data_IF_659763905069
#
_entry.id   IF_659763905069
#
_cell.length_a   1.000
_cell.length_b   1.000
_cell.length_c   1.000
_cell.angle_alpha   90.00
_cell.angle_beta   90.00
_cell.angle_gamma   90.00
#
_symmetry.space_group_name_H-M   'P 1'
#
loop_
_entity.id
_entity.type
_entity.pdbx_description
1 polymer ?
#
# COMPACT_ATOMS: atom_id res chain seq x y z
N UNK A 1 -25.35 -24.39 55.17
CA UNK A 1 -24.09 -25.09 56.15
C UNK A 1 -22.85 -24.19 55.53
N UNK A 2 -22.26 -23.34 56.11
CA UNK A 2 -21.74 -22.29 55.89
C UNK A 2 -20.59 -22.47 56.38
N UNK A 3 -19.06 -22.68 56.11
CA UNK A 3 -18.35 -22.11 57.30
C UNK A 3 -17.66 -20.85 57.09
N UNK A 4 -17.61 -20.49 58.37
CA UNK A 4 -17.09 -19.11 58.79
C UNK A 4 -15.61 -19.35 58.34
N UNK A 5 -14.76 -18.13 57.63
CA UNK A 5 -13.50 -18.02 57.90
C UNK A 5 -12.96 -16.74 58.06
N UNK A 6 -12.29 -16.16 59.59
CA UNK A 6 -12.11 -14.98 59.96
C UNK A 6 -10.57 -14.49 59.83
N UNK A 7 -11.30 -13.41 59.45
CA UNK A 7 -10.03 -12.54 58.54
C UNK A 7 -9.31 -11.38 59.91
N UNK A 8 -7.71 -12.18 59.82
CA UNK A 8 -6.83 -11.31 60.96
C UNK A 8 -6.19 -9.95 60.41
N UNK A 9 -6.72 -9.18 60.47
CA UNK A 9 -6.18 -7.32 60.34
C UNK A 9 -4.53 -7.37 61.30
N UNK A 10 -3.82 -7.54 60.84
CA UNK A 10 -2.51 -6.87 61.24
C UNK A 10 -2.29 -5.58 60.67
N UNK A 11 -2.25 -5.20 62.19
CA UNK A 11 -1.94 -3.78 62.10
C UNK A 11 -0.66 -3.07 61.92
N UNK A 12 -0.50 -2.34 60.82
CA UNK A 12 1.23 -1.62 60.96
C UNK A 12 1.29 -0.07 61.49
N UNK A 13 2.44 -0.32 62.22
CA UNK A 13 2.31 0.35 62.98
C UNK A 13 3.01 1.40 62.00
N UNK A 14 2.45 3.18 62.31
CA UNK A 14 3.26 4.35 61.45
C UNK A 14 4.14 4.73 61.40
N UNK A 15 5.18 4.35 62.32
CA UNK A 15 6.48 4.71 62.53
C UNK A 15 7.79 3.90 61.89
N UNK A 16 7.14 2.65 60.89
CA UNK A 16 8.13 2.37 60.62
C UNK A 16 8.15 2.49 59.04
N UNK A 17 7.31 3.15 58.22
CA UNK A 17 6.78 4.40 57.00
C UNK A 17 7.79 4.97 56.90
N UNK A 18 7.57 5.99 57.99
CA UNK A 18 8.29 7.10 57.40
C UNK A 18 9.71 7.56 57.22
N UNK A 19 10.72 6.41 58.35
CA UNK A 19 12.54 6.00 57.94
C UNK A 19 12.49 5.35 56.88
N UNK A 20 11.69 4.92 56.05
CA UNK A 20 12.15 4.04 54.53
C UNK A 20 11.70 5.20 53.75
N UNK A 21 11.00 6.01 53.34
CA UNK A 21 10.90 7.17 52.91
C UNK A 21 11.74 8.18 52.68
N UNK A 22 12.29 8.80 53.71
CA UNK A 22 13.49 9.23 53.70
C UNK A 22 15.12 9.01 52.95
N UNK A 23 14.72 7.43 53.15
CA UNK A 23 16.46 6.78 52.97
C UNK A 23 16.22 6.33 51.07
N UNK A 24 15.03 5.87 50.57
CA UNK A 24 14.97 6.08 49.48
C UNK A 24 14.88 7.49 48.71
N UNK A 25 14.95 8.42 49.31
CA UNK A 25 14.85 9.88 48.59
C UNK A 25 16.16 10.28 48.75
N UNK A 26 16.93 9.89 49.32
CA UNK A 26 18.52 10.35 49.48
C UNK A 26 19.48 9.65 48.54
N UNK A 27 18.84 8.62 48.34
CA UNK A 27 19.39 7.84 46.90
C UNK A 27 19.23 8.07 46.00
N UNK A 28 17.91 8.63 45.67
CA UNK A 28 17.17 8.84 44.13
C UNK A 28 18.29 10.74 43.71
N UNK A 29 18.89 11.64 45.04
CA UNK A 29 19.11 12.48 44.70
C UNK A 29 20.90 12.46 44.28
N UNK A 30 21.48 11.37 44.78
CA UNK A 30 23.00 11.17 44.03
C UNK A 30 23.31 10.53 43.26
N UNK A 31 22.17 10.19 42.23
CA UNK A 31 22.26 9.05 39.97
C UNK A 31 21.86 10.27 39.90
N UNK A 32 21.51 12.05 40.07
CA UNK A 32 21.43 12.85 38.67
C UNK A 32 22.16 13.71 38.34
N UNK A 33 23.55 13.76 38.77
CA UNK A 33 24.56 14.58 38.98
C UNK A 33 25.85 13.43 37.82
N UNK A 34 26.16 13.48 36.85
CA UNK A 34 27.39 13.32 36.21
C UNK A 34 27.18 12.41 35.06
N UNK A 35 26.18 12.31 34.35
CA UNK A 35 25.75 11.40 33.36
C UNK A 35 25.16 12.89 32.16
N UNK A 36 26.02 13.80 31.74
CA UNK A 36 25.72 13.72 30.16
C UNK A 36 26.18 13.26 29.23
N UNK A 37 25.43 11.73 29.05
CA UNK A 37 25.62 11.23 28.25
C UNK A 37 25.54 12.46 27.23
N UNK A 38 26.15 13.20 26.55
CA UNK A 38 25.78 13.28 25.00
C UNK A 38 25.50 12.32 24.31
N UNK A 39 24.39 11.82 24.37
CA UNK A 39 24.00 10.83 23.07
C UNK A 39 24.51 11.67 21.38
N UNK A 40 25.83 10.62 21.25
CA UNK A 40 26.56 10.88 20.26
C UNK A 40 25.92 10.31 19.14
N UNK A 41 24.90 11.48 18.50
CA UNK A 41 24.32 11.37 17.33
C UNK A 41 25.66 10.92 16.65
N UNK A 42 25.25 9.79 16.23
CA UNK A 42 26.00 8.88 15.01
C UNK A 42 26.08 10.15 13.62
N UNK A 43 26.95 10.47 13.26
CA UNK A 43 27.27 11.02 12.46
C UNK A 43 26.13 10.67 11.11
N UNK A 44 25.15 11.80 10.64
CA UNK A 44 24.24 11.11 9.77
C UNK A 44 25.25 10.17 8.68
N UNK A 45 24.64 8.93 8.35
CA UNK A 45 25.21 8.51 7.02
C UNK A 45 25.31 8.88 5.70
N UNK A 46 26.25 9.15 5.23
CA UNK A 46 25.95 9.70 4.00
C UNK A 46 25.07 9.14 3.10
N UNK A 47 24.26 10.05 2.51
CA UNK A 47 23.19 10.07 1.67
C UNK A 47 23.28 9.40 0.32
N UNK A 48 22.95 8.68 -0.55
CA UNK A 48 22.90 7.40 -1.36
C UNK A 48 22.25 8.59 -2.73
N UNK A 49 22.95 9.12 -3.39
CA UNK A 49 22.57 9.85 -4.51
C UNK A 49 22.00 8.97 -5.53
N UNK A 50 20.68 8.82 -5.78
CA UNK A 50 20.58 7.99 -6.66
C UNK A 50 20.27 8.47 -7.90
N UNK A 51 20.87 10.12 -8.51
CA UNK A 51 21.00 10.43 -9.77
C UNK A 51 22.42 9.99 -10.01
N UNK A 52 23.37 9.66 -8.98
CA UNK A 52 25.04 9.28 -9.64
C UNK A 52 24.13 7.83 -9.75
N UNK A 53 23.88 7.20 -8.62
CA UNK A 53 23.71 5.78 -9.08
C UNK A 53 23.10 5.46 -10.31
N UNK A 54 22.37 6.25 -10.93
CA UNK A 54 21.92 6.00 -12.56
C UNK A 54 22.64 6.57 -13.17
N UNK A 55 23.51 7.63 -13.30
CA UNK A 55 24.95 7.75 -14.17
C UNK A 55 25.82 6.73 -13.93
N UNK A 56 26.18 5.78 -13.03
CA UNK A 56 26.89 4.71 -13.18
C UNK A 56 25.80 3.48 -13.66
N UNK A 57 25.00 3.14 -13.87
CA UNK A 57 24.09 2.18 -14.68
C UNK A 57 24.04 3.07 -16.21
N UNK A 58 24.42 3.83 -16.35
CA UNK A 58 24.70 4.65 -17.66
C UNK A 58 25.71 4.52 -18.58
N UNK A 59 26.40 4.18 -17.32
CA UNK A 59 28.31 4.31 -17.59
C UNK A 59 28.72 2.87 -17.46
N UNK A 60 27.63 1.88 -17.96
CA UNK A 60 28.24 0.07 -18.00
C UNK A 60 28.36 -0.30 -16.85
N UNK A 61 28.45 0.38 -15.14
CA UNK A 61 28.54 -0.05 -13.61
C UNK A 61 27.51 -0.57 -13.47
N UNK A 62 26.61 -1.86 -14.13
CA UNK A 62 25.73 -1.70 -13.46
C UNK A 62 25.76 -2.72 -12.01
N UNK A 63 26.01 -3.48 -11.73
CA UNK A 63 26.16 -4.26 -10.82
C UNK A 63 26.68 -3.52 -9.38
N UNK A 64 27.40 -2.36 -9.45
CA UNK A 64 28.09 -1.50 -8.27
C UNK A 64 26.84 -0.84 -8.40
N UNK A 65 25.87 -0.01 -9.11
CA UNK A 65 24.93 0.54 -9.27
C UNK A 65 23.53 -0.25 -8.62
N UNK A 66 23.35 -1.57 -8.54
CA UNK A 66 22.62 -2.04 -8.23
C UNK A 66 22.76 -2.53 -6.89
N UNK A 67 23.93 -2.52 -6.08
CA UNK A 67 24.39 -2.98 -5.30
C UNK A 67 24.52 -1.67 -4.28
N UNK A 68 24.71 -0.57 -4.77
CA UNK A 68 23.84 0.81 -3.74
C UNK A 68 22.78 0.73 -3.57
N UNK A 69 21.90 0.88 -4.71
CA UNK A 69 20.46 0.38 -4.19
C UNK A 69 19.91 -0.23 -3.89
N UNK A 70 20.81 -1.36 -3.43
CA UNK A 70 20.17 -2.35 -1.81
C UNK A 70 20.52 -2.06 -0.58
N UNK A 71 22.10 -1.61 -0.77
CA UNK A 71 22.41 -1.18 0.54
C UNK A 71 21.31 0.01 0.77
N UNK A 72 20.89 1.19 -0.24
CA UNK A 72 20.18 2.43 0.36
C UNK A 72 18.98 1.18 1.05
N UNK A 73 18.34 0.71 0.13
CA UNK A 73 17.05 -0.18 0.68
C UNK A 73 16.82 -0.96 2.05
N UNK A 74 18.20 -1.32 2.42
CA UNK A 74 18.74 -2.16 4.00
C UNK A 74 18.82 -0.59 4.77
N UNK A 75 19.29 0.37 4.56
CA UNK A 75 19.93 1.46 5.29
C UNK A 75 18.26 2.73 5.29
N UNK A 76 17.81 2.48 4.58
CA UNK A 76 16.22 3.38 4.54
C UNK A 76 15.20 3.19 3.14
N UNK A 77 14.43 2.19 3.23
CA UNK A 77 13.62 1.71 1.74
C UNK A 77 12.52 2.71 1.52
N UNK A 78 12.39 3.56 2.66
CA UNK A 78 11.22 4.74 2.13
C UNK A 78 11.88 5.77 1.28
N UNK A 79 12.98 6.30 1.94
CA UNK A 79 13.88 7.29 1.14
C UNK A 79 14.89 7.05 0.00
N UNK A 80 15.12 5.56 -0.53
CA UNK A 80 15.65 4.95 -1.29
C UNK A 80 14.62 4.94 -2.61
N UNK A 81 13.76 4.03 -2.41
CA UNK A 81 12.52 4.01 -3.52
C UNK A 81 12.03 5.45 -3.98
N UNK A 82 11.82 6.45 -3.23
CA UNK A 82 11.65 7.96 -3.55
C UNK A 82 12.51 8.11 -4.77
N UNK A 83 13.87 8.17 -5.05
CA UNK A 83 14.30 7.85 -6.09
C UNK A 83 15.07 6.68 -7.13
N UNK A 84 14.29 5.88 -6.67
CA UNK A 84 14.61 4.74 -7.78
C UNK A 84 14.11 4.96 -9.26
N UNK A 85 13.37 5.91 -9.25
CA UNK A 85 12.83 6.03 -10.81
C UNK A 85 13.97 6.14 -11.85
N UNK A 86 14.96 7.08 -11.66
CA UNK A 86 15.49 7.55 -12.38
C UNK A 86 16.94 6.18 -12.86
N UNK A 87 16.90 5.46 -11.70
CA UNK A 87 17.79 3.99 -12.13
C UNK A 87 17.02 3.23 -12.72
N UNK A 88 16.14 3.06 -12.65
CA UNK A 88 14.78 2.42 -13.46
C UNK A 88 14.57 2.50 -14.47
N UNK A 89 14.46 3.84 -14.51
CA UNK A 89 14.55 3.87 -16.33
C UNK A 89 16.16 3.70 -16.75
N UNK A 90 17.03 4.37 -16.53
CA UNK A 90 18.55 3.67 -16.84
C UNK A 90 18.40 2.59 -17.27
N UNK A 91 18.42 1.58 -16.42
CA UNK A 91 18.33 0.19 -16.25
C UNK A 91 17.50 -0.58 -17.89
N UNK A 92 16.31 0.26 -18.15
CA UNK A 92 15.31 0.08 -19.13
C UNK A 92 15.92 0.58 -20.38
N UNK A 93 16.79 1.80 -20.34
CA UNK A 93 17.05 2.23 -21.19
C UNK A 93 18.52 1.65 -21.79
N UNK A 94 19.08 0.84 -21.03
CA UNK A 94 20.17 0.04 -21.52
C UNK A 94 19.87 -1.40 -21.50
N UNK A 95 18.89 -1.60 -21.87
CA UNK A 95 18.32 -2.94 -22.16
C UNK A 95 18.41 -3.96 -21.10
N UNK A 96 18.88 -3.28 -19.58
CA UNK A 96 18.69 -4.39 -18.91
C UNK A 96 16.92 -4.32 -17.79
N UNK A 97 16.29 -5.08 -19.04
CA UNK A 97 14.92 -5.37 -18.35
C UNK A 97 15.10 -5.85 -17.63
N UNK A 98 15.00 -7.10 -17.21
CA UNK A 98 14.98 -8.02 -16.11
C UNK A 98 15.73 -7.56 -15.19
N UNK A 99 16.52 -6.62 -14.91
CA UNK A 99 17.66 -6.57 -13.40
C UNK A 99 16.93 -5.17 -13.09
N UNK A 100 15.84 -4.15 -13.87
CA UNK A 100 15.22 -3.09 -13.62
C UNK A 100 13.03 -4.01 -13.36
N UNK A 101 13.37 -5.09 -13.60
CA UNK A 101 11.81 -5.43 -13.14
C UNK A 101 12.26 -6.14 -11.58
N UNK A 102 13.05 -6.75 -11.98
CA UNK A 102 13.56 -7.59 -10.42
C UNK A 102 13.82 -6.19 -9.17
N UNK A 103 14.56 -5.27 -9.91
CA UNK A 103 14.82 -4.23 -8.77
C UNK A 103 13.57 -3.24 -8.61
N UNK A 104 12.83 -3.33 -9.09
CA UNK A 104 11.30 -2.48 -8.79
C UNK A 104 10.45 -3.58 -7.76
N UNK A 105 10.20 -4.74 -7.95
CA UNK A 105 10.19 -5.50 -7.02
C UNK A 105 10.64 -5.23 -5.79
N UNK A 106 11.54 -5.65 -5.62
CA UNK A 106 12.92 -5.35 -4.60
C UNK A 106 12.79 -3.94 -3.43
N UNK A 107 11.91 -3.05 -4.33
CA UNK A 107 11.95 -1.70 -4.11
C UNK A 107 10.19 -1.84 -3.22
N UNK A 108 9.51 -2.73 -4.19
CA UNK A 108 7.76 -2.66 -3.88
C UNK A 108 7.90 -3.67 -2.19
N UNK A 109 8.80 -4.69 -2.06
CA UNK A 109 8.71 -5.22 -0.93
C UNK A 109 9.56 -4.36 0.38
N UNK A 110 10.00 -3.50 0.01
CA UNK A 110 10.93 -2.85 0.83
C UNK A 110 9.91 -1.57 1.87
N UNK A 111 9.45 -1.03 0.45
CA UNK A 111 8.18 -0.19 0.81
C UNK A 111 7.01 -0.05 0.42
N UNK A 112 6.40 -1.16 0.94
CA UNK A 112 4.67 -1.35 0.49
C UNK A 112 3.87 -0.36 1.07
N UNK A 113 4.45 0.85 1.65
CA UNK A 113 3.14 1.71 1.96
C UNK A 113 3.77 3.16 1.91
N UNK A 114 2.96 4.49 1.43
CA UNK A 114 3.43 5.56 1.52
C UNK A 114 2.77 6.30 2.56
N UNK A 115 3.02 6.88 3.97
CA UNK A 115 2.26 7.78 4.49
C UNK A 115 1.60 8.74 3.35
N UNK A 116 2.38 9.62 2.87
CA UNK A 116 1.92 10.72 2.16
C UNK A 116 0.90 10.51 0.64
N UNK A 117 1.49 9.91 0.12
CA UNK A 117 0.64 9.00 -1.16
C UNK A 117 -0.57 7.78 -1.08
N UNK A 118 -0.13 7.05 -0.28
CA UNK A 118 -1.18 6.19 0.39
C UNK A 118 -0.22 4.76 -0.55
N UNK A 119 -0.61 4.37 -2.48
CA UNK A 119 -0.34 3.65 -3.04
C UNK A 119 1.12 4.46 -3.88
N UNK A 120 1.34 5.91 -3.55
CA UNK A 120 2.30 6.48 -4.36
C UNK A 120 3.23 5.76 -5.01
N UNK A 121 4.15 5.47 -3.89
CA UNK A 121 5.48 4.67 -4.06
C UNK A 121 5.62 3.41 -5.17
N UNK A 122 4.39 2.41 -4.64
CA UNK A 122 3.83 1.31 -5.02
C UNK A 122 3.70 1.40 -6.43
N UNK A 123 2.67 1.52 -6.80
CA UNK A 123 1.78 2.09 -8.22
C UNK A 123 3.38 2.51 -8.92
N UNK A 124 3.73 3.79 -8.60
CA UNK A 124 5.39 4.20 -9.70
C UNK A 124 5.93 3.12 -9.78
N UNK A 125 6.63 2.21 -8.62
CA UNK A 125 7.57 1.08 -8.52
C UNK A 125 7.03 -0.12 -9.32
N UNK A 126 5.70 -0.28 -9.67
CA UNK A 126 5.04 -1.23 -10.32
C UNK A 126 5.19 -1.05 -11.59
N UNK A 127 4.67 0.17 -12.11
CA UNK A 127 4.79 1.42 -13.16
C UNK A 127 5.80 0.53 -13.98
N UNK A 128 6.93 0.76 -13.14
CA UNK A 128 8.20 0.70 -13.90
C UNK A 128 8.59 -0.52 -13.95
N UNK A 129 8.37 -2.05 -13.22
CA UNK A 129 8.08 -3.47 -13.32
C UNK A 129 7.38 -3.51 -14.20
N UNK A 130 6.33 -3.33 -14.93
CA UNK A 130 5.69 -3.65 -16.58
C UNK A 130 6.33 -3.32 -17.41
N UNK A 131 7.15 -1.67 -17.01
CA UNK A 131 7.52 -1.35 -18.42
C UNK A 131 9.20 -1.70 -18.88
N UNK A 132 9.60 -2.68 -17.47
CA UNK A 132 10.82 -3.26 -17.93
C UNK A 132 10.57 -4.31 -18.09
N UNK A 133 9.28 -4.83 -18.31
CA UNK A 133 8.73 -6.40 -18.36
C UNK A 133 8.60 -6.47 -19.72
N UNK A 134 7.93 -5.62 -20.32
CA UNK A 134 7.73 -5.11 -21.67
C UNK A 134 9.00 -4.80 -22.84
N UNK A 135 9.99 -4.15 -22.06
CA UNK A 135 11.21 -3.76 -22.41
C UNK A 135 11.95 -5.00 -22.84
N UNK A 136 12.26 -5.88 -21.72
CA UNK A 136 12.43 -7.16 -21.33
C UNK A 136 11.78 -8.20 -23.08
N UNK A 137 10.55 -8.38 -23.60
CA UNK A 137 9.94 -8.45 -24.31
C UNK A 137 8.76 -10.00 -23.43
N UNK A 138 8.85 -9.87 -22.41
CA UNK A 138 8.25 -11.00 -21.61
C UNK A 138 6.82 -10.18 -21.57
N UNK A 139 5.83 -10.41 -22.31
CA UNK A 139 4.57 -9.65 -22.27
C UNK A 139 3.71 -10.06 -21.79
N UNK A 140 3.79 -11.90 -21.63
CA UNK A 140 2.73 -12.48 -20.63
C UNK A 140 2.54 -12.25 -19.34
N UNK A 141 4.18 -11.91 -18.57
CA UNK A 141 4.31 -11.99 -17.80
C UNK A 141 4.03 -10.10 -17.59
N UNK A 142 4.63 -9.00 -18.34
CA UNK A 142 4.04 -7.52 -18.10
C UNK A 142 2.72 -7.50 -18.38
N UNK A 143 1.81 -8.62 -18.91
CA UNK A 143 0.27 -8.31 -18.52
C UNK A 143 -0.31 -8.50 -17.53
N UNK A 144 0.68 -9.55 -16.88
CA UNK A 144 0.24 -10.14 -15.08
C UNK A 144 0.31 -9.28 -13.99
N UNK A 145 1.45 -8.42 -14.14
CA UNK A 145 1.81 -7.05 -13.52
C UNK A 145 0.95 -6.24 -13.83
N UNK A 146 0.63 -5.80 -14.92
CA UNK A 146 -0.53 -4.71 -15.19
C UNK A 146 -1.52 -4.96 -14.53
N UNK A 147 -2.16 -6.22 -14.55
CA UNK A 147 -3.00 -6.41 -13.74
C UNK A 147 -3.11 -5.72 -12.07
N UNK A 148 -2.06 -6.54 -12.05
CA UNK A 148 -1.28 -6.48 -10.50
C UNK A 148 -1.42 -5.05 -10.28
N UNK A 149 -0.51 -3.83 -11.07
CA UNK A 149 -0.89 -2.65 -11.07
C UNK A 149 -2.22 -1.73 -10.80
N UNK A 150 -3.47 -2.29 -11.76
CA UNK A 150 -4.84 -2.11 -11.90
C UNK A 150 -5.18 -2.38 -10.69
N UNK A 151 -5.16 -3.49 -9.64
CA UNK A 151 -5.25 -3.92 -8.82
C UNK A 151 -5.29 -2.72 -8.20
N UNK A 152 -3.60 -2.30 -7.62
CA UNK A 152 -2.86 -1.72 -6.05
C UNK A 152 -3.25 0.23 -6.96
N UNK A 153 -3.45 0.55 -8.02
CA UNK A 153 -3.11 1.65 -8.10
C UNK A 153 -4.09 2.21 -7.58
N UNK A 154 -3.86 3.86 -7.16
CA UNK A 154 -4.82 4.85 -6.75
C UNK A 154 -6.09 4.96 -7.53
N UNK A 155 -7.11 5.45 -7.22
CA UNK A 155 -8.18 5.88 -8.46
C UNK A 155 -7.72 6.79 -9.66
N UNK A 156 -7.51 7.57 -9.01
CA UNK A 156 -6.75 8.71 -10.32
C UNK A 156 -6.05 7.80 -11.45
N UNK A 157 -4.93 6.94 -10.70
CA UNK A 157 -4.46 6.17 -11.99
C UNK A 157 -4.81 4.90 -12.61
N UNK A 158 -6.16 5.09 -12.43
CA UNK A 158 -7.10 3.76 -12.58
C UNK A 158 -6.94 3.91 -14.73
N UNK A 159 -7.09 5.22 -15.22
CA UNK A 159 -7.47 5.46 -16.33
C UNK A 159 -6.03 5.01 -16.85
N UNK A 160 -5.27 5.56 -16.63
CA UNK A 160 -3.45 4.83 -17.15
C UNK A 160 -3.26 3.40 -17.01
N UNK A 161 -3.26 2.99 -15.80
CA UNK A 161 -3.54 1.43 -16.11
C UNK A 161 -4.56 0.64 -16.94
N UNK A 162 -5.55 1.17 -17.17
CA UNK A 162 -6.47 0.81 -18.17
C UNK A 162 -6.09 0.77 -19.65
N UNK A 163 -5.25 1.90 -19.53
CA UNK A 163 -4.88 2.11 -21.45
C UNK A 163 -3.63 1.29 -21.50
N UNK A 164 -2.49 1.01 -20.14
CA UNK A 164 -1.59 0.17 -20.04
C UNK A 164 -2.10 -0.95 -20.37
N UNK A 165 -3.29 -2.03 -19.87
CA UNK A 165 -3.50 -3.16 -19.76
C UNK A 165 -4.01 -3.36 -21.32
N UNK A 166 -4.22 -2.45 -21.96
CA UNK A 166 -5.31 -2.55 -23.18
C UNK A 166 -4.01 -2.71 -24.17
N UNK A 167 -3.13 -1.66 -24.56
CA UNK A 167 -2.09 -1.67 -25.30
C UNK A 167 -0.74 -2.78 -25.47
N UNK A 168 -0.64 -3.54 -23.70
CA UNK A 168 -0.51 -5.06 -23.30
C UNK A 168 -1.40 -6.18 -23.94
N UNK A 169 -2.60 -6.24 -24.58
CA UNK A 169 -3.55 -7.18 -24.90
C UNK A 169 -3.44 -6.43 -26.34
N UNK A 170 -3.20 -5.67 -27.24
CA UNK A 170 -2.97 -5.59 -27.96
C UNK A 170 -1.28 -6.39 -28.89
N UNK A 171 -0.66 -6.26 -27.87
CA UNK A 171 0.35 -6.69 -28.07
C UNK A 171 0.77 -8.23 -28.27
N UNK A 172 0.07 -8.89 -26.74
CA UNK A 172 -0.12 -10.20 -27.08
C UNK A 172 -0.88 -11.39 -27.36
N UNK A 173 -2.16 -10.72 -28.17
CA UNK A 173 -2.92 -10.99 -29.06
C UNK A 173 -3.09 -11.21 -30.37
N UNK A 174 -1.91 -10.21 -30.75
CA UNK A 174 -1.56 -9.93 -32.00
C UNK A 174 -2.92 -9.44 -32.85
N UNK A 175 -3.30 -9.59 -34.20
CA UNK A 175 -4.23 -8.84 -34.88
C UNK A 175 -5.55 -9.50 -34.59
N UNK A 176 -5.56 -10.54 -33.53
CA UNK A 176 -6.80 -10.36 -32.99
C UNK A 176 -7.63 -9.57 -32.76
N UNK A 177 -8.39 -8.78 -33.46
CA UNK A 177 -8.90 -7.45 -33.59
C UNK A 177 -9.99 -7.65 -32.47
N UNK A 178 -9.90 -6.88 -31.44
CA UNK A 178 -10.71 -6.78 -30.22
C UNK A 178 -10.79 -6.75 -29.24
N UNK A 179 -9.92 -8.27 -28.58
CA UNK A 179 -9.73 -7.90 -27.14
C UNK A 179 -9.61 -6.75 -26.67
N UNK A 180 -8.65 -6.01 -26.60
CA UNK A 180 -8.00 -4.48 -26.34
C UNK A 180 -9.76 -4.01 -26.42
N UNK A 181 -10.30 -3.32 -26.97
CA UNK A 181 -11.45 -2.68 -27.24
C UNK A 181 -12.80 -3.33 -26.35
N UNK A 182 -12.74 -4.63 -26.22
CA UNK A 182 -13.91 -5.44 -25.46
C UNK A 182 -13.52 -4.77 -24.12
N UNK A 183 -12.09 -5.04 -23.66
CA UNK A 183 -11.77 -4.71 -22.20
C UNK A 183 -12.15 -3.48 -21.97
N UNK A 184 -12.00 -2.13 -22.80
CA UNK A 184 -12.43 -1.09 -22.55
C UNK A 184 -13.83 -0.93 -22.59
N UNK A 185 -14.50 -1.30 -22.87
CA UNK A 185 -15.81 -1.70 -23.42
C UNK A 185 -16.37 -2.53 -22.26
N UNK A 186 -15.80 -3.28 -21.46
CA UNK A 186 -16.16 -3.57 -19.99
C UNK A 186 -15.94 -2.72 -18.90
N UNK A 187 -14.78 -1.79 -19.28
CA UNK A 187 -14.55 -0.78 -17.59
C UNK A 187 -15.47 0.21 -18.23
N UNK A 188 -16.24 0.83 -19.22
CA UNK A 188 -17.30 1.65 -19.36
C UNK A 188 -18.58 1.49 -18.73
N UNK A 189 -19.09 -0.18 -19.77
CA UNK A 189 -19.85 -0.19 -18.78
C UNK A 189 -20.08 -0.40 -17.63
N UNK A 190 -19.25 -0.62 -16.84
CA UNK A 190 -18.95 -0.96 -15.56
C UNK A 190 -19.32 0.61 -15.03
N UNK A 191 -18.84 1.64 -15.35
CA UNK A 191 -18.99 2.97 -14.74
C UNK A 191 -20.04 3.25 -15.12
N UNK A 192 -21.12 3.34 -15.99
CA UNK A 192 -22.22 3.34 -16.83
C UNK A 192 -23.46 2.99 -15.85
N UNK A 193 -23.18 1.64 -15.04
CA UNK A 193 -24.12 0.82 -13.67
C UNK A 193 -24.84 2.30 -12.60
N UNK A 194 -26.22 3.04 -13.03
CA UNK A 194 -26.76 3.62 -11.93
C UNK A 194 -26.35 3.19 -10.51
N UNK A 195 -25.78 3.91 -9.75
CA UNK A 195 -26.32 3.73 -8.24
C UNK A 195 -27.82 3.06 -8.42
N UNK A 196 -28.28 1.80 -7.51
CA UNK A 196 -29.63 1.22 -7.55
C UNK A 196 -30.20 2.10 -6.47
N UNK A 197 -31.12 3.18 -7.27
CA UNK A 197 -32.03 4.58 -6.69
C UNK A 197 -32.88 4.11 -5.48
N UNK A 198 -32.43 2.87 -4.58
CA UNK A 198 -33.51 2.96 -3.77
C UNK A 198 -32.96 3.74 -2.69
N UNK A 199 -34.13 4.48 -1.92
CA UNK A 199 -34.08 5.39 -0.77
C UNK A 199 -32.74 5.16 0.31
N UNK A 200 -31.75 6.30 -0.15
CA UNK A 200 -30.88 6.32 1.24
C UNK A 200 -31.36 6.01 2.96
N UNK A 201 -31.73 4.85 3.19
CA UNK A 201 -32.33 4.87 4.53
C UNK A 201 -31.29 4.36 5.32
N UNK A 202 -30.79 5.53 6.10
CA UNK A 202 -29.24 5.24 7.08
C UNK A 202 -28.32 4.43 6.85
N UNK A 203 -27.04 5.45 6.32
CA UNK A 203 -26.08 5.04 6.01
C UNK A 203 -25.07 4.27 7.19
N UNK A 204 -25.43 4.41 8.11
CA UNK A 204 -25.17 3.97 9.49
C UNK A 204 -24.57 2.58 9.77
N UNK A 205 -24.91 1.60 8.38
CA UNK A 205 -24.73 0.16 8.46
C UNK A 205 -23.51 0.21 7.50
N UNK A 206 -22.97 1.02 7.06
CA UNK A 206 -22.23 0.88 5.88
C UNK A 206 -20.68 -0.63 5.78
N UNK A 207 -22.17 -1.85 6.15
CA UNK A 207 -21.19 -2.94 5.83
C UNK A 207 -21.65 -2.53 4.80
N UNK A 208 -20.47 -3.00 3.44
CA UNK A 208 -20.56 -2.34 2.03
C UNK A 208 -20.10 -4.41 1.61
N UNK A 209 -21.00 -4.59 1.57
CA UNK A 209 -21.10 -6.13 1.23
C UNK A 209 -20.20 -6.68 0.46
N UNK A 210 -19.55 -7.75 0.45
CA UNK A 210 -18.57 -8.57 -1.06
C UNK A 210 -19.63 -8.34 -1.97
N UNK A 211 -19.45 -7.83 -3.44
CA UNK A 211 -20.24 -7.59 -5.05
C UNK A 211 -21.03 -9.10 -4.96
N UNK A 212 -22.66 -8.68 -4.92
CA UNK A 212 -23.60 -9.16 -5.08
C UNK A 212 -23.30 -10.36 -5.69
N UNK A 213 -23.70 -11.46 -5.23
CA UNK A 213 -23.81 -13.02 -6.53
C UNK A 213 -24.27 -12.22 -7.70
N UNK A 214 -23.83 -12.28 -8.99
CA UNK A 214 -23.78 -11.77 -10.01
C UNK A 214 -24.06 -10.80 -10.50
N UNK A 215 -22.74 -10.00 -10.11
CA UNK A 215 -22.09 -9.04 -10.44
C UNK A 215 -21.36 -9.09 -11.83
N UNK A 216 -21.24 -8.66 -13.13
CA UNK A 216 -20.85 -8.93 -14.10
C UNK A 216 -19.04 -8.71 -13.75
N UNK A 217 -18.29 -9.52 -13.11
CA UNK A 217 -16.83 -9.76 -13.47
C UNK A 217 -15.93 -9.58 -14.62
N UNK A 218 -15.51 -8.64 -14.84
CA UNK A 218 -14.55 -8.04 -16.15
C UNK A 218 -13.78 -9.54 -16.64
N UNK A 219 -14.36 -9.77 -17.45
CA UNK A 219 -14.22 -11.64 -17.71
C UNK A 219 -12.53 -11.07 -18.61
N UNK A 220 -12.68 -10.35 -18.85
CA UNK A 220 -10.59 -10.30 -19.80
C UNK A 220 -10.22 -10.18 -18.44
N UNK A 221 -10.17 -9.53 -17.53
CA UNK A 221 -9.16 -9.37 -15.97
C UNK A 221 -9.20 -10.80 -15.53
N UNK A 222 -10.10 -11.12 -15.32
CA UNK A 222 -10.19 -12.83 -14.44
C UNK A 222 -9.61 -13.89 -15.03
N UNK A 223 -9.37 -12.89 -16.73
CA UNK A 223 -9.10 -14.82 -17.18
C UNK A 223 -7.19 -14.74 -17.13
N UNK A 224 -6.41 -12.88 -16.85
CA UNK A 224 -5.70 -12.84 -16.68
C UNK A 224 -4.64 -13.31 -15.33
N UNK A 225 -3.88 -14.09 -14.75
CA UNK A 225 -3.67 -14.59 -13.44
C UNK A 225 -2.29 -14.20 -12.81
N UNK A 226 -1.77 -13.60 -12.06
CA UNK A 226 -1.21 -12.91 -11.32
C UNK A 226 -0.39 -13.98 -10.52
N UNK A 227 0.89 -14.03 -10.40
CA UNK A 227 1.69 -14.60 -9.38
C UNK A 227 1.84 -14.33 -7.54
N UNK A 228 1.06 -14.78 -7.16
CA UNK A 228 1.09 -14.30 -5.51
C UNK A 228 2.43 -14.50 -4.70
N UNK A 229 3.41 -15.41 -5.50
CA UNK A 229 4.26 -16.47 -4.53
C UNK A 229 5.18 -15.37 -4.23
N UNK A 230 5.54 -14.17 -4.99
CA UNK A 230 6.44 -13.53 -4.90
C UNK A 230 6.40 -12.57 -3.35
N UNK A 231 4.96 -12.76 -3.03
CA UNK A 231 4.49 -11.68 -1.92
C UNK A 231 4.44 -12.19 -0.91
N UNK A 232 4.47 -14.24 -0.55
CA UNK A 232 4.17 -14.79 0.38
C UNK A 232 4.75 -14.24 1.76
N UNK A 233 6.18 -14.28 1.36
CA UNK A 233 7.42 -14.05 2.68
C UNK A 233 6.60 -12.74 3.22
N UNK A 234 6.69 -11.65 2.98
CA UNK A 234 6.32 -10.48 3.34
C UNK A 234 5.11 -10.39 3.80
N UNK A 235 4.37 -11.18 3.29
CA UNK A 235 2.71 -11.23 3.98
C UNK A 235 2.71 -11.51 5.54
N UNK A 236 3.92 -12.77 5.48
CA UNK A 236 3.95 -13.36 7.01
C UNK A 236 4.66 -12.73 7.64
N UNK A 237 5.60 -11.49 7.42
CA UNK A 237 6.37 -10.74 7.97
C UNK A 237 5.67 -9.47 8.18
N UNK A 238 4.64 -9.14 7.55
CA UNK A 238 3.80 -7.51 7.83
C UNK A 238 3.21 -8.33 9.55
N UNK A 239 3.28 -7.60 10.34
CA UNK A 239 2.66 -8.02 11.79
C UNK A 239 2.36 -6.51 12.24
N UNK A 240 1.48 -6.56 12.69
CA UNK A 240 1.08 -5.22 13.28
C UNK A 240 -0.99 -4.66 12.71
N UNK A 241 -1.07 -3.91 13.60
CA UNK A 241 -2.60 -3.39 13.58
C UNK A 241 -2.79 -1.96 13.46
N UNK A 242 -1.66 -1.35 13.63
CA UNK A 242 -1.71 0.07 12.91
C UNK A 242 -2.02 0.27 11.27
N UNK A 243 -2.45 1.81 11.25
CA UNK A 243 -3.09 2.12 9.35
C UNK A 243 -1.48 1.82 8.90
N UNK A 244 -0.44 1.91 9.21
CA UNK A 244 0.65 1.59 8.31
C UNK A 244 0.47 0.65 7.51
N UNK A 245 0.80 -0.65 8.65
CA UNK A 245 1.06 -1.40 8.62
C UNK A 245 0.13 -2.51 7.72
N UNK A 246 -1.35 -2.06 8.32
CA UNK A 246 -2.80 -3.10 7.57
C UNK A 246 -2.76 -1.92 5.85
N UNK A 247 -2.27 -1.19 5.56
CA UNK A 247 -2.23 -0.89 4.65
C UNK A 247 -1.18 -1.27 3.94
N UNK A 248 -0.05 -1.69 4.23
CA UNK A 248 0.95 -1.95 3.69
C UNK A 248 0.89 -3.55 2.96
N UNK A 249 0.30 -4.32 4.11
CA UNK A 249 -0.04 -6.15 4.02
C UNK A 249 -1.84 -5.60 3.03
N UNK A 250 -2.41 -4.93 2.97
CA UNK A 250 -3.74 -4.61 1.68
C UNK A 250 -2.72 -4.43 0.54
N UNK A 251 -2.17 -3.43 0.14
CA UNK A 251 -1.31 -3.04 -1.01
C UNK A 251 -0.84 -4.15 -1.58
N UNK A 252 -0.06 -5.29 -0.64
CA UNK A 252 0.42 -6.48 -0.91
C UNK A 252 -0.14 -7.50 -1.47
N UNK A 253 -1.35 -7.55 -0.92
CA UNK A 253 -2.53 -8.37 -1.10
C UNK A 253 -3.23 -7.95 -2.69
N UNK A 254 -3.62 -6.69 -2.66
CA UNK A 254 -3.85 -6.38 -4.16
C UNK A 254 -3.22 -6.65 -5.26
N UNK A 255 -1.27 -6.43 -5.13
CA UNK A 255 -0.58 -7.04 -5.90
C UNK A 255 -0.45 -8.28 -6.36
N UNK A 256 -0.52 -9.20 -5.17
CA UNK A 256 -1.03 -10.60 -5.03
C UNK A 256 -1.84 -11.36 -5.86
N UNK A 257 -3.14 -10.59 -6.15
CA UNK A 257 -4.39 -10.73 -6.79
C UNK A 257 -5.44 -11.09 -5.90
N UNK A 258 -5.54 -11.11 -4.60
CA UNK A 258 -6.28 -11.43 -3.74
C UNK A 258 -7.33 -10.34 -2.60
N UNK A 259 -8.02 -9.91 -3.57
CA UNK A 259 -8.64 -8.42 -3.68
C UNK A 259 -9.74 -8.75 -2.42
N UNK A 260 -10.11 -9.97 -2.26
CA UNK A 260 -11.55 -10.50 -1.07
C UNK A 260 -10.57 -10.35 0.63
N UNK A 261 -9.27 -10.50 0.50
CA UNK A 261 -8.43 -10.48 1.74
C UNK A 261 -8.04 -9.09 1.92
N UNK A 262 -7.46 -8.31 1.00
CA UNK A 262 -6.75 -6.85 1.02
C UNK A 262 -8.51 -6.06 1.86
N UNK A 263 -9.63 -6.26 1.37
CA UNK A 263 -10.91 -5.91 1.74
C UNK A 263 -10.97 -6.08 3.57
N UNK A 264 -11.07 -7.13 4.04
CA UNK A 264 -10.72 -7.12 5.34
C UNK A 264 -9.79 -6.32 6.04
N UNK A 265 -8.61 -6.53 5.49
CA UNK A 265 -7.39 -5.60 5.93
C UNK A 265 -7.49 -4.42 6.27
N UNK A 266 -8.21 -4.09 4.71
CA UNK A 266 -8.14 -2.73 4.75
C UNK A 266 -9.52 -1.61 5.65
N UNK A 267 -10.32 -2.50 6.22
CA UNK A 267 -11.57 -2.37 6.49
C UNK A 267 -11.25 -2.33 8.02
N UNK A 268 -9.90 -2.93 8.29
CA UNK A 268 -9.17 -3.10 9.92
C UNK A 268 -8.66 -1.56 9.91
N UNK A 269 -7.55 -1.47 8.80
CA UNK A 269 -7.21 -0.50 8.65
C UNK A 269 -8.30 1.22 8.89
N UNK A 270 -9.16 1.36 7.86
CA UNK A 270 -10.12 2.34 8.38
C UNK A 270 -10.70 2.59 9.69
N UNK A 271 -10.61 1.62 10.44
CA UNK A 271 -11.61 1.09 12.21
C UNK A 271 -10.03 2.07 12.42
N UNK A 272 -9.17 1.66 12.69
CA UNK A 272 -7.53 2.12 13.08
C UNK A 272 -7.62 3.56 12.57
N UNK A 273 -7.86 4.04 11.57
CA UNK A 273 -7.65 5.56 10.93
C UNK A 273 -7.98 6.70 11.70
N UNK A 274 -7.12 7.75 11.88
CA UNK A 274 -7.49 9.07 12.12
C UNK A 274 -8.32 9.72 11.60
N UNK A 275 -9.09 11.15 11.87
CA UNK A 275 -9.83 11.77 10.89
C UNK A 275 -8.82 12.38 9.30
N UNK A 276 -7.56 12.58 9.69
CA UNK A 276 -6.66 12.43 8.54
C UNK A 276 -6.31 11.35 7.21
N UNK A 277 -6.57 10.36 8.07
CA UNK A 277 -6.25 9.06 7.28
C UNK A 277 -7.26 8.28 6.44
N UNK A 278 -8.69 8.78 6.94
CA UNK A 278 -9.46 7.95 6.55
C UNK A 278 -10.22 8.74 5.20
N UNK A 279 -9.68 9.65 4.53
CA UNK A 279 -9.90 9.64 2.72
C UNK A 279 -8.98 8.67 2.20
N UNK A 280 -7.69 8.22 2.69
CA UNK A 280 -6.99 7.02 1.82
C UNK A 280 -7.48 5.76 2.49
N UNK A 281 -8.06 5.89 3.77
CA UNK A 281 -8.41 4.12 4.26
C UNK A 281 -10.49 4.36 3.20
N UNK A 282 -10.29 5.21 2.79
CA UNK A 282 -11.70 4.96 2.09
C UNK A 282 -11.15 4.75 0.68
N UNK A 283 -10.38 5.43 -0.34
CA UNK A 283 -9.84 4.78 -1.56
C UNK A 283 -9.35 3.67 -1.08
N UNK A 284 -8.65 2.95 -0.25
CA UNK A 284 -8.37 1.44 -0.21
C UNK A 284 -8.87 0.54 -0.48
N UNK A 285 -10.21 0.95 0.34
CA UNK A 285 -11.24 -0.09 0.08
C UNK A 285 -12.35 0.04 -1.38
N UNK A 286 -12.08 1.18 -1.82
CA UNK A 286 -12.63 1.63 -3.19
C UNK A 286 -11.67 0.51 -4.45
N UNK A 287 -10.53 1.24 -4.44
CA UNK A 287 -9.27 -0.03 -4.75
C UNK A 287 -9.69 -1.73 -5.01
N UNK A 288 -10.22 -2.35 -3.77
CA UNK A 288 -10.37 -3.76 -3.29
C UNK A 288 -12.03 -3.84 -4.55
N UNK A 289 -12.95 -3.06 -4.17
CA UNK A 289 -14.22 -3.11 -5.20
C UNK A 289 -13.46 -3.01 -6.64
N UNK A 290 -12.92 -2.06 -7.39
CA UNK A 290 -12.24 -2.45 -8.62
C UNK A 290 -11.68 -3.43 -8.60
N UNK A 291 -10.63 -4.14 -7.62
CA UNK A 291 -10.08 -5.02 -8.19
C UNK A 291 -10.77 -6.53 -7.99
N UNK A 292 -12.17 -6.81 -7.21
CA UNK A 292 -12.91 -7.84 -7.07
C UNK A 292 -14.09 -7.82 -8.39
N UNK A 293 -14.54 -6.79 -8.78
CA UNK A 293 -14.99 -6.52 -9.86
C UNK A 293 -14.72 -6.46 -11.22
N UNK A 294 -13.44 -6.25 -11.76
CA UNK A 294 -12.54 -5.94 -12.76
C UNK A 294 -12.98 -4.80 -13.55
N UNK A 295 -13.78 -3.85 -12.94
CA UNK A 295 -14.41 -2.72 -13.47
C UNK A 295 -14.26 -1.11 -12.29
N UNK A 296 -14.33 -0.24 -12.81
CA UNK A 296 -14.62 0.99 -11.95
C UNK A 296 -15.93 1.36 -11.33
N UNK A 297 -16.73 0.61 -12.18
CA UNK A 297 -18.35 0.88 -11.64
C UNK A 297 -18.73 1.13 -10.52
N UNK A 298 -18.50 0.44 -9.23
CA UNK A 298 -19.02 -0.05 -8.10
C UNK A 298 -18.48 0.50 -6.90
N UNK A 299 -16.75 0.86 -7.30
CA UNK A 299 -16.10 1.93 -6.73
C UNK A 299 -16.37 3.29 -6.98
N UNK A 300 -16.14 3.68 -7.79
CA UNK A 300 -16.92 4.94 -8.28
C UNK A 300 -18.33 5.54 -7.70
N UNK A 301 -18.99 4.88 -7.80
CA UNK A 301 -20.81 4.95 -7.30
C UNK A 301 -20.38 4.98 -5.82
N UNK A 302 -19.51 4.35 -5.23
CA UNK A 302 -19.04 4.56 -3.86
C UNK A 302 -18.12 5.58 -3.23
N UNK A 303 -17.58 5.90 -3.85
CA UNK A 303 -16.73 7.11 -3.52
C UNK A 303 -17.42 8.78 -3.91
N UNK A 304 -18.41 8.56 -4.68
CA UNK A 304 -19.51 9.68 -5.21
C UNK A 304 -20.87 9.44 -3.76
N UNK A 305 -21.14 8.33 -3.14
CA UNK A 305 -21.80 8.61 -2.08
C UNK A 305 -21.05 8.35 -0.45
N UNK A 306 -19.84 8.62 -0.48
CA UNK A 306 -19.57 8.56 0.76
C UNK A 306 -18.91 10.46 1.12
N UNK A 307 -18.64 11.13 -0.20
CA UNK A 307 -18.40 12.65 -0.34
C UNK A 307 -19.18 12.96 0.30
N UNK A 308 -18.61 14.49 1.50
CA UNK A 308 -19.75 15.21 1.47
C UNK A 308 -20.83 15.75 0.95
N UNK A 309 -21.79 16.15 0.81
CA UNK A 309 -22.54 16.60 -0.24
C UNK A 309 -22.29 17.79 -0.24
N UNK A 310 -21.36 18.38 -1.11
CA UNK A 310 -21.07 20.04 -1.03
C UNK A 310 -22.68 21.04 -0.85
N UNK A 311 -22.49 21.63 0.44
CA UNK A 311 -24.03 22.56 0.13
C UNK A 311 -23.60 23.22 -1.09
N UNK A 312 -25.13 23.37 -1.45
CA UNK A 312 -25.68 24.08 -2.94
C UNK A 312 -25.23 25.40 -2.89
N UNK A 313 -24.82 26.16 -1.62
CA UNK A 313 -24.78 27.79 -1.45
C UNK A 313 -23.52 27.68 -2.06
N UNK A 314 -22.14 26.91 -2.09
CA UNK A 314 -21.09 27.35 -2.65
C UNK A 314 -20.86 27.04 -4.34
N UNK A 315 -21.74 26.43 -4.92
CA UNK A 315 -21.83 26.52 -6.39
C UNK A 315 -22.74 28.09 -7.18
N UNK A 316 -22.70 28.87 -6.92
CA UNK A 316 -23.56 30.10 -6.89
C UNK A 316 -22.40 31.22 -7.66
N UNK A 317 -21.27 31.04 -7.04
CA UNK A 317 -20.25 32.10 -7.66
C UNK A 317 -19.21 32.07 -8.62
N UNK A 318 -19.43 31.10 -9.60
CA UNK A 318 -18.79 31.33 -10.75
C UNK A 318 -19.60 31.35 -11.95
#
# INVERSE_FOLDING_TARGET
MVPDGAAVKEGIRPSEVAMRCVLVMLLAVVLTVGGTDAWAQSPPKPEVDMRKVAAQVRGGQTDAALAAVRQALDEDARRATLGMGDVLKALVESGQGDAAALLALEGILAAPYDPYRNAGIVEDLQTWRVKALLAAGRKAEALAEAKALYNVCSMDGTGEAIDLIARILDEVNGQEAGVSAKFRLEQLRGSTTQPAVGPATVASDASVRPAPQGWPRGQILASIKVDGSAYETILRELDGDDFATLTARGNILLLADRPDEAWQVFQRAREASTARQLPHAAENLARCMRAQDGCIGRANAWILSIRPSQPAETRAVR
#
